data_IF_585070486432
#
_entry.id   IF_585070486432
#
_cell.length_a   1.000
_cell.length_b   1.000
_cell.length_c   1.000
_cell.angle_alpha   90.00
_cell.angle_beta   90.00
_cell.angle_gamma   90.00
#
_symmetry.space_group_name_H-M   'P 1'
#
loop_
_entity.id
_entity.type
_entity.pdbx_description
1 polymer ?
#
# COMPACT_ATOMS: atom_id res chain seq x y z
N UNK A 1 9.32 -6.97 5.44
CA UNK A 1 8.36 -5.69 4.60
C UNK A 1 7.87 -4.87 6.19
N UNK A 2 8.37 -3.47 6.23
CA UNK A 2 7.96 -2.43 7.39
C UNK A 2 6.89 -1.79 6.85
N UNK A 3 6.04 -1.85 8.10
CA UNK A 3 4.57 -1.60 8.21
C UNK A 3 5.02 -0.04 8.83
N UNK A 4 3.96 1.02 8.14
CA UNK A 4 3.99 2.54 9.15
C UNK A 4 2.86 2.75 8.47
N UNK A 5 2.35 3.51 9.70
CA UNK A 5 0.91 4.09 9.78
C UNK A 5 1.60 6.03 9.81
N UNK A 6 1.07 6.93 9.13
CA UNK A 6 1.64 8.25 9.22
C UNK A 6 0.93 9.22 9.07
N UNK A 7 1.45 10.73 9.31
CA UNK A 7 0.59 11.41 9.57
C UNK A 7 1.09 12.46 8.34
N UNK A 8 1.80 11.96 7.16
CA UNK A 8 2.79 12.77 6.07
C UNK A 8 1.73 12.73 5.36
N UNK A 9 1.62 14.21 4.49
CA UNK A 9 0.79 13.70 3.66
C UNK A 9 1.38 13.12 2.15
N UNK A 10 3.14 13.02 2.32
CA UNK A 10 3.41 12.87 1.00
C UNK A 10 4.59 11.31 1.49
N UNK A 11 5.24 10.86 0.45
CA UNK A 11 6.30 9.78 1.14
C UNK A 11 7.14 9.91 -0.33
N UNK A 12 7.89 9.85 -0.40
CA UNK A 12 9.69 9.36 -1.59
C UNK A 12 9.80 8.20 -1.62
N UNK A 13 9.82 7.45 -2.47
CA UNK A 13 10.47 5.82 -2.96
C UNK A 13 11.33 5.99 -2.75
N UNK A 14 12.60 6.19 -2.03
CA UNK A 14 13.69 5.79 -1.88
C UNK A 14 14.60 5.27 -3.58
N UNK A 15 14.04 4.22 -3.64
CA UNK A 15 14.60 3.42 -5.07
C UNK A 15 14.52 4.36 -6.17
N UNK A 16 13.45 4.43 -6.17
CA UNK A 16 12.79 5.37 -7.82
C UNK A 16 13.15 6.70 -8.04
N UNK A 17 12.74 7.40 -6.56
CA UNK A 17 12.11 8.89 -6.26
C UNK A 17 11.35 9.36 -6.57
N UNK A 18 10.12 8.60 -7.01
CA UNK A 18 8.73 8.61 -7.41
C UNK A 18 8.11 9.15 -5.72
N UNK A 19 7.09 10.04 -5.99
CA UNK A 19 6.38 11.07 -4.71
C UNK A 19 4.88 10.37 -5.03
N UNK A 20 4.54 9.76 -3.71
CA UNK A 20 3.40 9.87 -3.28
C UNK A 20 2.00 10.82 -2.60
N UNK A 21 1.16 11.05 -2.86
CA UNK A 21 0.26 11.72 -2.01
C UNK A 21 -0.92 10.90 -1.69
N UNK A 22 -0.64 10.65 0.02
CA UNK A 22 -1.14 9.82 1.04
C UNK A 22 -2.99 10.24 0.73
N UNK A 23 -2.98 11.60 0.70
CA UNK A 23 -4.47 11.85 0.97
C UNK A 23 -5.21 11.37 -0.36
N UNK A 24 -4.77 11.40 -1.31
CA UNK A 24 -5.25 10.84 -2.54
C UNK A 24 -5.39 9.38 -2.22
N UNK A 25 -3.66 8.60 -2.52
CA UNK A 25 -4.06 7.59 -2.52
C UNK A 25 -4.40 6.49 -1.57
N UNK A 26 -4.36 7.00 -0.17
CA UNK A 26 -4.49 6.65 0.81
C UNK A 26 -3.63 5.62 1.56
N UNK A 27 -2.87 5.21 0.65
CA UNK A 27 -1.43 4.23 1.37
C UNK A 27 -1.06 3.97 0.30
N UNK A 28 0.81 3.26 0.16
CA UNK A 28 1.31 3.13 -0.79
C UNK A 28 2.77 1.93 -0.52
N UNK A 29 3.37 1.33 -1.27
CA UNK A 29 4.51 0.71 -0.91
C UNK A 29 5.79 1.16 -2.01
N UNK A 30 6.62 0.97 -1.39
CA UNK A 30 7.78 1.35 -1.98
C UNK A 30 8.53 0.13 -2.44
N UNK A 31 9.75 0.10 -3.32
CA UNK A 31 10.55 -0.61 -3.75
C UNK A 31 11.71 -1.22 -2.58
N UNK A 32 11.76 -0.40 -1.56
CA UNK A 32 12.46 -0.75 -0.63
C UNK A 32 11.51 -2.05 0.43
N UNK A 33 10.68 -2.49 0.24
CA UNK A 33 9.72 -3.21 0.93
C UNK A 33 9.34 -2.68 1.64
N UNK A 34 8.69 -1.42 2.29
CA UNK A 34 8.36 -0.40 3.02
C UNK A 34 6.31 -0.35 2.50
N UNK A 35 5.75 -0.85 3.89
CA UNK A 35 4.35 0.02 3.20
C UNK A 35 3.99 0.93 4.29
N UNK A 36 3.03 2.09 3.93
CA UNK A 36 2.69 4.00 4.16
C UNK A 36 1.13 3.64 4.32
N UNK A 37 0.60 3.08 5.39
CA UNK A 37 -1.13 3.58 5.58
C UNK A 37 -1.16 5.36 6.13
N UNK A 38 -2.17 5.79 5.56
CA UNK A 38 -2.61 7.03 5.91
C UNK A 38 -2.99 6.93 7.24
N UNK A 39 -2.80 7.77 8.29
CA UNK A 39 -2.90 7.61 9.81
C UNK A 39 -4.40 7.89 10.25
N UNK A 40 -4.62 9.22 8.88
CA UNK A 40 -6.00 9.91 9.38
C UNK A 40 -7.61 9.66 8.62
N UNK A 41 -7.26 8.08 8.56
CA UNK A 41 -8.06 6.96 7.91
C UNK A 41 -9.31 6.90 8.96
N UNK A 42 -10.33 6.10 8.61
CA UNK A 42 -10.95 5.35 9.32
C UNK A 42 -10.50 4.35 9.75
N UNK A 43 -10.99 3.34 10.75
CA UNK A 43 -10.14 2.27 11.09
C UNK A 43 -10.54 0.81 10.38
N UNK A 44 -11.63 0.76 9.90
CA UNK A 44 -12.14 0.09 8.55
C UNK A 44 -11.39 0.16 7.05
N UNK A 45 -11.01 1.73 6.62
CA UNK A 45 -10.33 2.19 5.67
C UNK A 45 -8.52 1.62 5.81
N UNK A 46 -8.40 2.29 6.78
CA UNK A 46 -6.51 1.40 7.64
C UNK A 46 -6.43 0.19 7.35
N UNK A 47 -7.61 -0.60 7.57
CA UNK A 47 -7.26 -2.14 7.13
C UNK A 47 -7.20 -2.74 6.20
N UNK A 48 -8.53 -1.96 5.38
CA UNK A 48 -8.53 -2.45 4.02
C UNK A 48 -7.58 -1.42 3.37
N UNK A 49 -6.81 -0.33 3.32
CA UNK A 49 -5.52 -0.10 2.83
C UNK A 49 -4.09 -1.01 2.99
N UNK A 50 -4.28 -1.19 4.06
CA UNK A 50 -3.06 -2.22 4.90
C UNK A 50 -2.90 -3.24 3.97
N UNK A 51 -3.93 -4.33 4.22
CA UNK A 51 -4.08 -5.29 2.80
C UNK A 51 -3.91 -5.01 1.88
N UNK A 52 -4.65 -4.03 0.94
CA UNK A 52 -4.37 -4.05 0.16
C UNK A 52 -3.42 -3.29 -0.25
N UNK A 53 -2.12 -2.51 0.19
CA UNK A 53 -0.68 -2.55 -0.17
C UNK A 53 0.64 -3.78 0.19
N UNK A 54 -0.36 -4.20 1.15
CA UNK A 54 0.55 -5.65 2.02
C UNK A 54 1.08 -6.71 0.44
N UNK A 55 -0.33 -7.01 0.42
CA UNK A 55 -0.43 -7.66 -0.60
C UNK A 55 -0.05 -7.37 -2.15
N UNK A 56 0.05 -6.52 -2.48
CA UNK A 56 0.30 -5.67 -3.87
C UNK A 56 2.34 -5.64 -3.48
N UNK A 57 2.38 -5.43 -2.59
CA UNK A 57 3.91 -5.21 -2.14
C UNK A 57 4.83 -6.75 -2.29
N UNK A 58 3.25 -7.45 -1.81
CA UNK A 58 4.50 -9.11 -1.66
C UNK A 58 4.55 -9.56 -2.54
N UNK A 59 3.37 -9.20 -3.41
CA UNK A 59 3.12 -9.99 -5.31
C UNK A 59 4.31 -9.21 -5.85
N UNK A 60 4.48 -8.27 -6.01
CA UNK A 60 5.68 -7.27 -6.86
C UNK A 60 6.85 -7.31 -5.94
N UNK A 61 6.89 -7.36 -5.24
CA UNK A 61 8.30 -7.08 -5.01
C UNK A 61 9.33 -8.38 -4.50
N UNK A 62 8.17 -9.31 -3.70
CA UNK A 62 9.04 -10.83 -3.51
C UNK A 62 8.56 -11.60 -4.74
N UNK A 63 7.61 -11.23 -5.16
CA UNK A 63 7.10 -12.35 -5.97
C UNK A 63 7.78 -11.84 -7.86
N UNK A 64 7.72 -10.98 -7.98
CA UNK A 64 8.16 -10.55 -9.35
C UNK A 64 6.92 -10.29 -10.22
N UNK A 65 5.60 -10.26 -9.90
CA UNK A 65 4.43 -10.07 -10.49
C UNK A 65 4.58 -8.86 -10.77
N UNK A 66 3.45 -8.97 -12.15
CA UNK A 66 3.47 -7.64 -12.87
C UNK A 66 2.17 -7.18 -11.50
N UNK A 67 2.61 -5.28 -11.89
CA UNK A 67 2.17 -4.75 -11.20
C UNK A 67 0.11 -4.43 -11.08
N UNK A 68 -0.23 -4.68 -12.62
CA UNK A 68 -1.17 -4.63 -12.81
C UNK A 68 -2.35 -6.20 -11.93
N UNK A 69 -1.67 -7.19 -12.56
CA UNK A 69 -1.71 -8.24 -11.94
C UNK A 69 -2.22 -8.68 -10.11
N UNK A 70 -1.25 -8.14 -9.76
CA UNK A 70 -0.72 -7.47 -8.16
C UNK A 70 -1.96 -6.90 -7.57
N UNK A 71 -2.10 -6.15 -8.58
CA UNK A 71 -3.41 -4.67 -8.20
C UNK A 71 -4.76 -5.40 -7.79
N UNK A 72 -4.85 -6.88 -8.86
CA UNK A 72 -6.16 -6.93 -9.07
C UNK A 72 -6.59 -7.60 -7.96
N UNK A 73 -5.16 -8.68 -7.65
CA UNK A 73 -5.27 -10.02 -6.66
C UNK A 73 -5.38 -8.82 -4.92
N UNK A 74 -4.86 -7.68 -4.80
CA UNK A 74 -5.07 -7.38 -3.64
C UNK A 74 -6.52 -6.80 -3.94
N UNK A 75 -6.82 -6.18 -4.48
CA UNK A 75 -8.22 -5.20 -4.38
C UNK A 75 -9.54 -6.21 -4.38
N UNK A 76 -8.95 -8.22 -4.38
CA UNK A 76 -9.72 -9.38 -4.42
C UNK A 76 -9.76 -9.31 -2.51
N UNK A 77 -8.36 -8.98 -2.57
CA UNK A 77 -8.02 -9.31 -0.92
C UNK A 77 -8.63 -8.33 0.02
N UNK A 78 -9.00 -7.36 -0.45
CA UNK A 78 -9.15 -6.36 0.49
C UNK A 78 -10.64 -6.26 0.35
N UNK A 79 -11.36 -6.86 -0.73
CA UNK A 79 -13.07 -6.66 -0.52
C UNK A 79 -13.73 -7.68 0.54
N UNK A 80 -12.40 -9.28 0.61
CA UNK A 80 -12.62 -9.93 2.21
C UNK A 80 -12.52 -9.35 2.79
N UNK A 81 -11.79 -8.49 3.10
CA UNK A 81 -11.88 -8.05 4.72
C UNK A 81 -12.51 -7.13 4.68
N UNK A 82 -13.50 -6.27 3.83
CA UNK A 82 -14.33 -5.17 4.01
C UNK A 82 -15.53 -5.68 4.09
N UNK A 83 -16.17 -6.85 3.89
CA UNK A 83 -17.51 -7.28 4.35
C UNK A 83 -17.62 -7.22 5.65
#
# INVERSE_FOLDING_TARGET
MQIYFTDEKTITDNITGEVFDLEEEHGVWTWDKKVYVYNKLSRKEKLKTLIHEVVECFLVVYLGMRQERAHKIASLAERVVGK
#
